data_IF_089504234409
#
_entry.id   IF_089504234409
#
_cell.length_a   1.000
_cell.length_b   1.000
_cell.length_c   1.000
_cell.angle_alpha   90.00
_cell.angle_beta   90.00
_cell.angle_gamma   90.00
#
_symmetry.space_group_name_H-M   'P 1'
#
loop_
_entity.id
_entity.type
_entity.pdbx_description
1 polymer ?
#
# COMPACT_ATOMS: atom_id res chain seq x y z
N UNK A 1 1.50 12.66 7.86
CA UNK A 1 0.63 12.53 8.87
C UNK A 1 -0.31 13.16 7.22
N UNK A 2 -1.66 13.00 7.23
CA UNK A 2 -2.52 13.38 5.97
C UNK A 2 -3.32 13.87 7.04
N UNK A 3 -4.57 14.57 5.76
CA UNK A 3 -5.63 15.74 6.38
C UNK A 3 -6.76 14.77 5.96
N UNK A 4 -7.60 15.87 5.48
CA UNK A 4 -8.97 15.28 4.84
C UNK A 4 -8.76 15.17 3.16
N UNK A 5 -9.26 14.31 2.45
CA UNK A 5 -8.96 14.10 0.99
C UNK A 5 -8.18 12.94 0.80
N UNK A 6 -7.88 12.70 -0.80
CA UNK A 6 -6.85 11.24 -1.09
C UNK A 6 -5.39 11.95 -0.80
N UNK A 7 -5.00 11.41 0.37
CA UNK A 7 -3.20 11.60 0.43
C UNK A 7 -2.33 10.23 -0.35
N UNK A 8 -1.11 11.08 -0.39
CA UNK A 8 -0.46 9.98 -1.21
C UNK A 8 0.50 10.29 0.28
N UNK A 9 0.89 8.99 0.40
CA UNK A 9 2.80 8.82 0.94
C UNK A 9 3.73 7.74 0.35
N UNK A 10 5.42 8.15 0.19
CA UNK A 10 5.76 7.98 -0.52
C UNK A 10 7.01 6.89 0.75
N UNK A 11 6.97 5.68 0.56
CA UNK A 11 7.81 5.06 1.64
C UNK A 11 9.50 4.30 0.99
N UNK A 12 10.32 4.88 1.72
CA UNK A 12 10.96 4.29 1.33
C UNK A 12 12.28 3.28 1.84
N UNK A 13 11.87 3.36 3.34
CA UNK A 13 11.79 2.48 4.29
C UNK A 13 11.04 1.67 5.16
N UNK A 14 11.45 0.27 5.34
CA UNK A 14 10.35 -0.01 6.59
C UNK A 14 9.68 0.57 7.70
N UNK A 15 10.45 1.51 8.05
CA UNK A 15 10.49 2.00 9.34
C UNK A 15 9.49 3.32 9.18
N UNK A 16 9.19 3.63 8.62
CA UNK A 16 8.02 5.34 7.70
C UNK A 16 7.14 5.11 8.45
N UNK A 17 6.83 5.85 9.74
CA UNK A 17 5.76 5.58 9.87
C UNK A 17 4.53 6.95 9.43
N UNK A 18 3.14 6.40 9.14
CA UNK A 18 2.27 6.98 8.88
C UNK A 18 0.84 7.15 9.11
N UNK A 19 0.01 7.94 9.37
CA UNK A 19 -0.96 8.25 10.02
C UNK A 19 -1.96 9.03 9.67
N UNK A 20 -2.87 8.33 9.34
CA UNK A 20 -4.18 8.94 8.21
C UNK A 20 -5.53 9.06 9.87
N UNK A 21 -6.13 10.19 9.22
CA UNK A 21 -7.22 10.59 9.96
C UNK A 21 -9.02 9.63 9.67
N UNK A 22 -9.41 9.66 10.64
CA UNK A 22 -11.10 8.54 9.86
C UNK A 22 -11.29 9.57 8.86
N UNK A 23 -12.37 9.49 8.17
CA UNK A 23 -13.00 9.85 7.03
C UNK A 23 -11.99 10.72 6.07
N UNK A 24 -10.65 10.85 6.10
CA UNK A 24 -9.70 11.16 5.35
C UNK A 24 -9.91 11.34 3.95
N UNK A 25 -9.91 9.94 3.36
CA UNK A 25 -10.02 10.05 1.87
C UNK A 25 -10.05 8.64 1.73
N UNK A 26 -9.88 7.95 0.19
CA UNK A 26 -9.09 7.04 0.03
C UNK A 26 -7.71 7.02 -0.60
N UNK A 27 -6.95 6.51 0.22
CA UNK A 27 -5.59 7.11 1.12
C UNK A 27 -4.70 6.38 0.16
N UNK A 28 -3.37 6.25 -0.68
CA UNK A 28 -2.60 5.57 -1.15
C UNK A 28 -1.09 5.83 -0.55
N UNK A 29 -0.27 4.53 -0.72
CA UNK A 29 1.14 4.54 0.02
C UNK A 29 1.68 4.02 -1.38
N UNK A 30 2.78 4.74 -2.09
CA UNK A 30 3.49 4.53 -2.71
C UNK A 30 5.26 3.64 -2.20
N UNK A 31 5.28 2.54 -2.13
CA UNK A 31 6.56 1.89 -1.27
C UNK A 31 7.76 1.24 -2.57
N UNK A 32 8.82 1.48 -2.56
CA UNK A 32 10.21 1.19 -3.19
C UNK A 32 10.47 0.46 -2.09
N UNK A 33 10.07 -0.73 -0.52
CA UNK A 33 10.54 -1.37 -0.79
C UNK A 33 9.17 -2.63 0.16
N UNK A 34 9.75 -3.76 0.36
CA UNK A 34 8.89 -4.65 0.92
C UNK A 34 7.80 -3.85 1.97
N UNK A 35 6.58 -4.04 1.91
CA UNK A 35 5.93 -2.94 2.70
C UNK A 35 4.45 -3.66 3.48
N UNK A 36 4.04 -3.28 4.39
CA UNK A 36 2.98 -3.86 4.99
C UNK A 36 1.94 -2.84 5.67
N UNK A 37 0.51 -2.52 5.20
CA UNK A 37 -0.23 -1.33 5.51
C UNK A 37 -1.30 -1.98 6.08
N UNK A 38 -1.11 -3.65 6.64
CA UNK A 38 -1.54 -4.59 7.52
C UNK A 38 -2.36 -3.58 9.02
N UNK A 39 -1.58 -2.93 9.79
CA UNK A 39 -1.13 -2.30 11.08
C UNK A 39 -2.02 -0.68 10.74
N UNK A 40 -1.80 -0.22 9.42
CA UNK A 40 -2.37 1.09 9.06
C UNK A 40 -4.18 1.40 8.99
N UNK A 41 -4.50 2.14 9.82
CA UNK A 41 -5.73 2.28 9.66
C UNK A 41 -6.16 3.62 8.73
N UNK A 42 -7.55 3.16 7.92
CA UNK A 42 -7.71 4.44 7.06
C UNK A 42 -6.65 4.20 5.89
N UNK A 43 -5.91 3.39 5.59
CA UNK A 43 -5.30 3.61 4.38
C UNK A 43 -5.69 2.19 3.54
N UNK A 44 -6.43 2.80 2.23
CA UNK A 44 -6.93 1.48 1.75
C UNK A 44 -6.09 1.08 0.04
N UNK A 45 -4.95 1.86 -0.36
CA UNK A 45 -4.19 1.61 -1.67
C UNK A 45 -2.23 1.29 -0.92
N UNK A 46 -1.94 0.41 -1.83
CA UNK A 46 -0.63 0.13 -1.76
C UNK A 46 0.06 -0.28 -3.55
N UNK A 47 0.76 0.64 -3.93
CA UNK A 47 1.53 0.69 -4.53
C UNK A 47 3.08 0.38 -5.03
N UNK A 48 3.21 -0.70 -4.84
CA UNK A 48 5.27 -1.24 -4.99
C UNK A 48 5.75 -0.29 -6.59
N UNK A 49 6.46 0.18 -6.38
CA UNK A 49 7.42 1.01 -7.28
C UNK A 49 8.71 0.56 -7.17
N UNK A 50 9.48 0.87 -8.84
CA UNK A 50 10.68 0.24 -9.13
C UNK A 50 10.49 -1.18 -9.79
N UNK A 51 11.68 -1.87 -9.61
CA UNK A 51 12.08 -2.95 -10.42
C UNK A 51 12.70 -4.15 -9.13
N UNK A 52 12.85 -3.89 -8.05
CA UNK A 52 12.72 -5.12 -6.91
C UNK A 52 11.83 -5.74 -6.44
N UNK A 53 12.26 -6.81 -6.57
CA UNK A 53 11.37 -7.77 -6.14
C UNK A 53 11.24 -7.52 -5.01
N UNK A 54 10.07 -6.85 -4.35
CA UNK A 54 9.65 -6.37 -3.42
C UNK A 54 8.09 -6.66 -2.94
N UNK A 55 7.45 -6.94 -1.94
CA UNK A 55 6.18 -7.70 -1.54
C UNK A 55 5.28 -6.74 -1.25
N UNK A 56 4.32 -6.86 -1.10
CA UNK A 56 2.80 -5.94 -0.44
C UNK A 56 1.83 -6.69 0.24
N UNK A 57 1.70 -6.24 1.56
CA UNK A 57 0.50 -6.79 2.29
C UNK A 57 -0.51 -6.04 2.31
N UNK A 58 -1.40 -5.99 2.36
CA UNK A 58 -2.61 -5.13 2.82
C UNK A 58 -3.33 -5.24 4.11
N UNK A 59 -4.33 -4.19 4.27
CA UNK A 59 -5.23 -4.97 6.00
C UNK A 59 -6.36 -5.48 5.70
N UNK A 60 -7.34 -5.50 6.70
CA UNK A 60 -8.39 -5.85 7.08
C UNK A 60 -9.78 -5.15 5.63
N UNK A 61 -9.44 -4.00 5.41
CA UNK A 61 -10.34 -3.40 4.30
C UNK A 61 -10.24 -3.74 3.21
N UNK A 62 -11.07 -3.20 2.19
CA UNK A 62 -10.73 -3.22 0.35
C UNK A 62 -9.67 -2.43 -0.15
N UNK A 63 -8.52 -3.54 -0.76
CA UNK A 63 -7.43 -2.92 -0.95
C UNK A 63 -7.67 -3.14 -2.26
N UNK A 64 -6.69 -1.66 -2.87
CA UNK A 64 -5.99 -2.32 -4.25
C UNK A 64 -4.97 -1.66 -3.90
N UNK A 65 -4.00 -2.83 -4.60
CA UNK A 65 -2.63 -3.46 -4.25
C UNK A 65 -2.06 -3.75 -5.81
N UNK A 66 -1.30 -2.54 -6.21
CA UNK A 66 -0.56 -2.85 -7.43
C UNK A 66 1.06 -3.10 -7.26
N UNK A 67 1.47 -3.94 -8.17
CA UNK A 67 3.21 -4.26 -8.13
C UNK A 67 3.47 -3.63 -8.91
N UNK A 68 5.05 -3.97 -8.73
CA UNK A 68 5.70 -3.30 -9.46
C UNK A 68 6.33 -3.93 -10.24
N UNK A 69 7.39 -3.89 -11.30
CA UNK A 69 8.23 -4.60 -12.44
C UNK A 69 8.89 -5.94 -12.32
N UNK A 70 9.34 -6.12 -10.93
CA UNK A 70 10.07 -7.45 -10.35
C UNK A 70 8.84 -8.23 -9.77
N UNK A 71 9.49 -9.19 -9.38
CA UNK A 71 8.58 -10.85 -9.26
C UNK A 71 8.27 -10.34 -7.94
N UNK A 72 6.62 -10.19 -7.30
CA UNK A 72 6.46 -9.55 -6.10
C UNK A 72 5.39 -10.43 -6.12
N UNK A 73 5.01 -10.91 -4.36
CA UNK A 73 3.89 -11.36 -3.63
C UNK A 73 3.40 -10.47 -3.10
N UNK A 74 1.70 -10.52 -3.96
CA UNK A 74 0.88 -9.48 -3.27
C UNK A 74 -0.42 -10.67 -2.61
N UNK A 75 -0.41 -9.83 -1.37
CA UNK A 75 -1.83 -10.12 -0.58
C UNK A 75 -2.52 -9.27 0.14
N UNK A 76 -4.03 -9.56 -0.39
CA UNK A 76 -5.17 -8.49 0.02
C UNK A 76 -5.10 -8.46 1.80
N UNK A 77 -4.84 -9.23 2.37
CA UNK A 77 -5.29 -9.63 3.49
C UNK A 77 -6.81 -10.14 3.71
N UNK A 78 -7.31 -9.20 4.10
CA UNK A 78 -8.97 -9.70 4.96
C UNK A 78 -9.51 -8.83 3.68
N UNK A 79 -10.89 -8.62 2.96
CA UNK A 79 -12.16 -7.77 2.56
C UNK A 79 -12.11 -8.33 1.12
N UNK A 80 -12.41 -7.45 0.47
CA UNK A 80 -13.14 -7.67 -1.01
C UNK A 80 -11.34 -6.95 -1.84
N UNK A 81 -10.33 -7.79 -2.19
CA UNK A 81 -9.31 -6.97 -2.73
C UNK A 81 -9.22 -6.82 -4.32
N UNK A 82 -8.27 -6.00 -4.42
CA UNK A 82 -8.55 -5.87 -5.99
C UNK A 82 -6.59 -6.01 -6.47
N UNK A 83 -6.10 -7.12 -6.72
CA UNK A 83 -4.46 -7.37 -6.69
C UNK A 83 -4.28 -7.24 -8.02
N UNK A 84 -3.07 -6.35 -8.54
CA UNK A 84 -3.09 -6.07 -9.83
C UNK A 84 -0.77 -5.94 -9.89
N UNK A 85 -0.48 -6.92 -10.41
CA UNK A 85 0.91 -7.54 -10.36
C UNK A 85 1.27 -6.53 -11.66
N UNK A 86 1.76 -6.74 -11.44
CA UNK A 86 3.44 -5.86 -12.71
C UNK A 86 3.97 -6.59 -13.67
N UNK A 87 4.82 -6.51 -14.14
CA UNK A 87 5.71 -7.04 -15.28
C UNK A 87 6.66 -8.36 -14.93
N UNK A 88 6.85 -8.63 -13.71
CA UNK A 88 7.31 -9.33 -13.10
C UNK A 88 6.68 -11.19 -12.79
#
# INVERSE_FOLDING_TARGET
MGGLGNDTYVVDSATDTITELTNGGTDTIQSSVTYTIAALVNVENLTLTGAAAINGTGNSGNNVIIGNTGNNILNGGLGTDTLIGGLG
#
